data_IF_474463863007
#
_entry.id   IF_474463863007
#
_cell.length_a   1.000
_cell.length_b   1.000
_cell.length_c   1.000
_cell.angle_alpha   90.00
_cell.angle_beta   90.00
_cell.angle_gamma   90.00
#
_symmetry.space_group_name_H-M   'P 1'
#
loop_
_entity.id
_entity.type
_entity.pdbx_description
1 polymer ?
#
# COMPACT_ATOMS: atom_id res chain seq x y z
N UNK A 1 35.27 38.95 -9.61
CA UNK A 1 35.14 38.67 -7.97
C UNK A 1 34.15 37.49 -8.01
N UNK A 2 34.59 36.63 -7.38
CA UNK A 2 34.53 35.24 -7.37
C UNK A 2 34.57 34.49 -5.97
N UNK A 3 34.40 33.78 -5.67
CA UNK A 3 34.41 32.97 -3.97
C UNK A 3 33.56 33.53 -2.72
N UNK A 4 32.35 32.96 -2.67
CA UNK A 4 31.79 32.56 -1.27
C UNK A 4 30.81 31.75 -1.64
N UNK A 5 30.97 30.22 -1.33
CA UNK A 5 29.74 29.30 -0.85
C UNK A 5 30.39 28.06 -1.34
N UNK A 6 31.62 27.35 -1.50
CA UNK A 6 32.15 26.14 -1.70
C UNK A 6 32.95 25.68 -0.45
N UNK A 7 32.85 26.59 0.84
CA UNK A 7 33.47 25.90 1.83
C UNK A 7 32.65 25.64 3.66
N UNK A 8 30.98 25.85 3.09
CA UNK A 8 30.11 24.68 4.03
C UNK A 8 30.25 23.52 4.09
N UNK A 9 30.62 22.92 2.77
CA UNK A 9 30.74 22.02 2.78
C UNK A 9 32.10 20.96 3.03
N UNK A 10 33.04 21.65 3.03
CA UNK A 10 34.60 21.07 3.50
C UNK A 10 34.53 20.86 4.54
N UNK A 11 34.13 21.84 5.54
CA UNK A 11 34.07 22.08 6.92
C UNK A 11 33.53 20.78 8.16
N UNK A 12 32.80 19.94 7.49
CA UNK A 12 31.95 18.86 8.45
C UNK A 12 32.96 17.59 8.16
N UNK A 13 33.88 17.58 7.19
CA UNK A 13 34.64 16.02 6.89
C UNK A 13 35.88 16.00 7.39
N UNK A 14 36.36 17.06 8.50
CA UNK A 14 38.03 17.13 8.74
C UNK A 14 37.69 17.04 10.42
N UNK A 15 36.52 16.43 11.11
CA UNK A 15 36.07 16.74 12.47
C UNK A 15 37.16 15.24 12.95
N UNK A 16 38.33 16.45 13.54
CA UNK A 16 39.22 14.84 14.32
C UNK A 16 38.11 14.13 15.42
N UNK A 17 37.24 14.71 15.98
CA UNK A 17 36.31 14.13 17.14
C UNK A 17 35.08 13.25 16.37
N UNK A 18 35.17 13.22 15.21
CA UNK A 18 34.11 12.14 14.45
C UNK A 18 35.17 11.19 14.10
N UNK A 19 36.47 10.95 13.88
CA UNK A 19 37.10 9.86 13.25
C UNK A 19 37.61 9.36 14.82
N UNK A 20 38.07 9.63 15.76
CA UNK A 20 38.06 9.29 16.87
C UNK A 20 36.82 8.53 17.30
N UNK A 21 35.56 8.98 17.22
CA UNK A 21 34.72 8.30 17.84
C UNK A 21 34.34 6.82 16.85
N UNK A 22 34.48 6.77 15.64
CA UNK A 22 34.66 6.12 14.65
C UNK A 22 35.49 4.86 14.76
N UNK A 23 36.90 4.94 15.18
CA UNK A 23 37.56 4.09 15.54
C UNK A 23 37.37 3.26 16.72
N UNK A 24 36.68 3.81 17.80
CA UNK A 24 36.08 3.17 18.92
C UNK A 24 34.59 2.08 18.26
N UNK A 25 34.09 3.13 17.47
CA UNK A 25 32.91 2.05 16.79
C UNK A 25 33.08 1.29 16.38
N UNK A 26 34.08 0.85 15.17
CA UNK A 26 34.40 0.09 14.39
C UNK A 26 33.83 0.37 13.32
N UNK A 27 33.76 1.50 13.25
CA UNK A 27 33.04 1.84 11.61
C UNK A 27 33.83 2.42 10.90
N UNK A 28 33.99 1.82 9.83
CA UNK A 28 35.72 2.69 8.96
C UNK A 28 35.39 4.11 8.56
N UNK A 29 36.15 4.91 9.14
CA UNK A 29 35.83 6.60 8.49
C UNK A 29 36.77 6.40 7.51
N UNK A 30 36.85 6.86 6.27
CA UNK A 30 37.71 7.01 5.58
C UNK A 30 37.99 8.43 5.47
N UNK A 31 39.12 9.18 5.12
CA UNK A 31 39.66 10.62 5.31
C UNK A 31 39.46 10.94 3.73
N UNK A 32 39.70 12.37 3.73
CA UNK A 32 39.47 12.85 2.13
C UNK A 32 40.46 12.86 1.15
N UNK A 33 41.80 11.95 1.81
CA UNK A 33 42.68 12.06 0.57
C UNK A 33 42.12 9.92 0.40
N UNK A 34 41.83 9.08 0.74
CA UNK A 34 41.19 7.80 0.96
C UNK A 34 40.27 8.23 0.02
N UNK A 35 39.16 8.58 0.02
CA UNK A 35 37.91 8.99 -0.75
C UNK A 35 38.25 9.23 -2.07
N UNK A 36 39.16 9.97 -2.02
CA UNK A 36 39.65 10.39 -3.57
C UNK A 36 40.60 9.52 -4.32
N UNK A 37 40.73 8.80 -3.53
CA UNK A 37 42.27 7.19 -4.13
C UNK A 37 40.47 6.42 -4.69
N UNK A 38 39.60 6.35 -3.73
CA UNK A 38 38.58 5.34 -4.06
C UNK A 38 37.79 5.33 -5.49
N UNK A 39 37.50 6.90 -5.62
CA UNK A 39 37.10 7.52 -6.82
C UNK A 39 37.51 7.44 -8.11
N UNK A 40 38.91 7.50 -7.67
CA UNK A 40 39.33 7.16 -9.00
C UNK A 40 39.79 5.83 -9.61
N UNK A 41 39.97 4.72 -8.57
CA UNK A 41 39.70 3.31 -8.87
C UNK A 41 38.49 2.79 -9.40
N UNK A 42 37.31 3.65 -8.62
CA UNK A 42 36.28 3.39 -9.35
C UNK A 42 35.86 3.73 -10.98
N UNK A 43 36.40 4.77 -11.19
CA UNK A 43 36.46 5.67 -12.74
C UNK A 43 37.58 4.36 -13.79
N UNK A 44 38.05 3.56 -13.37
CA UNK A 44 38.96 3.25 -14.14
C UNK A 44 38.51 1.35 -14.67
N UNK A 45 37.66 1.03 -13.78
CA UNK A 45 37.23 -0.23 -14.37
C UNK A 45 35.75 -0.31 -15.36
N UNK A 46 35.30 0.72 -16.05
CA UNK A 46 33.60 0.86 -16.78
C UNK A 46 34.20 1.23 -18.14
N UNK A 47 35.56 1.42 -18.39
CA UNK A 47 36.24 1.58 -19.65
C UNK A 47 36.51 0.28 -20.70
N UNK A 48 35.42 -0.60 -20.77
CA UNK A 48 35.92 -1.44 -22.43
C UNK A 48 34.42 -1.81 -23.09
N UNK A 49 34.15 -0.85 -23.96
CA UNK A 49 33.98 -0.72 -25.46
C UNK A 49 33.47 -1.95 -26.07
N UNK A 50 31.91 -2.02 -25.88
CA UNK A 50 31.87 -2.24 -27.68
C UNK A 50 31.06 -1.06 -28.30
N UNK A 51 31.71 -0.65 -29.25
CA UNK A 51 31.12 0.28 -30.45
C UNK A 51 30.86 -0.68 -31.74
N UNK A 52 29.75 -0.54 -32.76
CA UNK A 52 29.51 -1.47 -33.47
C UNK A 52 30.74 -1.17 -34.78
N UNK A 53 30.87 -2.18 -35.40
CA UNK A 53 31.70 -2.14 -36.74
C UNK A 53 31.13 -2.93 -37.42
N UNK A 54 30.53 -2.70 -38.97
CA UNK A 54 30.02 -3.23 -40.06
C UNK A 54 31.47 -3.72 -40.94
N UNK A 55 31.05 -5.04 -42.02
CA UNK A 55 31.56 -5.08 -43.10
C UNK A 55 31.36 -6.51 -43.34
N UNK A 56 31.06 -6.62 -44.57
CA UNK A 56 30.17 -7.67 -45.63
C UNK A 56 30.83 -8.68 -45.49
N UNK A 57 30.90 -9.63 -45.89
CA UNK A 57 30.95 -10.65 -46.86
C UNK A 57 29.80 -12.01 -46.67
N UNK A 58 29.49 -12.23 -47.72
CA UNK A 58 28.56 -13.40 -48.08
C UNK A 58 29.13 -14.94 -47.90
N UNK A 59 28.63 -16.12 -47.65
CA UNK A 59 28.56 -17.21 -48.12
C UNK A 59 27.38 -18.13 -47.94
N UNK A 60 27.05 -18.87 -48.82
CA UNK A 60 25.41 -19.20 -49.03
C UNK A 60 24.98 -20.35 -48.55
N UNK A 61 24.10 -21.10 -48.55
CA UNK A 61 23.38 -22.48 -49.01
C UNK A 61 23.51 -23.56 -47.83
N UNK A 62 23.01 -24.41 -47.58
CA UNK A 62 21.18 -25.02 -47.92
C UNK A 62 20.67 -25.35 -46.80
N UNK A 63 19.38 -25.58 -46.57
CA UNK A 63 18.38 -26.19 -46.48
C UNK A 63 18.50 -27.72 -45.97
N UNK A 64 17.65 -28.72 -44.91
CA UNK A 64 16.01 -27.82 -44.73
C UNK A 64 16.19 -29.28 -42.98
N UNK A 65 14.70 -30.01 -42.24
CA UNK A 65 15.27 -30.13 -41.02
C UNK A 65 14.64 -31.17 -40.81
N UNK A 66 15.18 -31.78 -39.09
CA UNK A 66 14.50 -32.58 -38.17
C UNK A 66 15.02 -32.28 -37.35
N UNK A 67 14.14 -31.90 -35.89
CA UNK A 67 13.30 -32.82 -35.19
C UNK A 67 13.70 -33.11 -34.01
N UNK A 68 12.66 -32.51 -32.96
CA UNK A 68 12.41 -33.21 -31.88
C UNK A 68 12.01 -31.62 -31.35
N UNK A 69 10.69 -32.21 -30.69
CA UNK A 69 9.56 -32.08 -29.89
C UNK A 69 10.26 -31.95 -28.65
N UNK A 70 10.47 -30.88 -27.80
CA UNK A 70 9.99 -31.64 -25.98
C UNK A 70 8.89 -30.53 -25.76
N UNK A 71 7.75 -31.17 -25.40
CA UNK A 71 6.99 -30.51 -24.95
C UNK A 71 7.29 -30.01 -23.60
N UNK A 72 7.80 -28.58 -23.32
CA UNK A 72 7.80 -28.03 -22.01
C UNK A 72 6.29 -27.53 -21.56
N UNK A 73 6.11 -27.85 -20.38
CA UNK A 73 5.18 -28.07 -19.38
C UNK A 73 4.83 -26.25 -19.48
N UNK A 74 3.92 -25.66 -20.52
CA UNK A 74 3.61 -24.49 -20.85
C UNK A 74 2.73 -23.76 -19.35
N UNK A 75 2.77 -24.21 -18.41
CA UNK A 75 1.53 -23.10 -17.55
C UNK A 75 2.41 -22.05 -16.69
N UNK A 76 3.51 -22.38 -16.35
CA UNK A 76 4.20 -21.30 -15.37
C UNK A 76 4.83 -20.52 -16.17
N UNK A 77 5.67 -20.74 -17.18
CA UNK A 77 6.26 -19.72 -17.68
C UNK A 77 5.55 -18.90 -18.59
N UNK A 78 4.62 -19.20 -19.13
CA UNK A 78 3.72 -18.58 -19.72
C UNK A 78 2.83 -17.36 -19.00
N UNK A 79 2.61 -18.10 -17.74
CA UNK A 79 1.93 -16.87 -17.20
C UNK A 79 2.72 -15.75 -16.59
N UNK A 80 4.12 -16.00 -16.46
CA UNK A 80 4.75 -14.61 -15.72
C UNK A 80 5.36 -13.81 -16.93
N UNK A 81 4.88 -14.34 -18.41
CA UNK A 81 5.39 -13.84 -19.53
C UNK A 81 4.37 -12.63 -19.73
N UNK A 82 2.93 -13.26 -19.37
CA UNK A 82 1.57 -11.81 -19.27
C UNK A 82 1.80 -11.18 -18.36
N UNK A 83 2.22 -11.74 -17.22
CA UNK A 83 2.23 -10.39 -16.04
C UNK A 83 3.27 -9.31 -16.49
N UNK A 84 4.51 -9.81 -16.71
CA UNK A 84 5.51 -9.15 -17.30
C UNK A 84 5.06 -8.18 -18.28
N UNK A 85 4.35 -8.52 -19.06
CA UNK A 85 3.86 -8.35 -20.55
C UNK A 85 2.64 -6.93 -19.61
N UNK A 86 1.75 -7.25 -18.61
CA UNK A 86 0.79 -6.32 -18.10
C UNK A 86 1.58 -4.89 -17.11
N UNK A 87 2.69 -5.63 -16.72
CA UNK A 87 3.60 -4.64 -16.03
C UNK A 87 4.22 -3.65 -17.11
N UNK A 88 4.41 -3.94 -18.27
CA UNK A 88 5.29 -3.30 -18.92
C UNK A 88 4.40 -2.35 -19.71
N UNK A 89 3.03 -2.78 -20.29
CA UNK A 89 1.71 -1.79 -20.66
C UNK A 89 1.09 -0.73 -19.76
N UNK A 90 1.27 -1.40 -18.16
CA UNK A 90 1.15 -0.10 -17.12
C UNK A 90 2.37 0.85 -17.09
N UNK A 91 3.35 0.58 -17.08
CA UNK A 91 4.45 1.32 -17.02
C UNK A 91 4.43 2.49 -18.16
N UNK A 92 3.67 2.06 -19.30
CA UNK A 92 3.83 2.99 -20.63
C UNK A 92 2.73 4.31 -20.53
N UNK A 93 1.71 3.26 -19.70
CA UNK A 93 0.73 4.05 -20.18
C UNK A 93 0.42 4.62 -18.70
N UNK A 94 0.87 4.36 -17.94
CA UNK A 94 0.89 5.29 -16.66
C UNK A 94 2.10 6.33 -16.73
N UNK A 95 3.02 5.76 -17.18
CA UNK A 95 4.19 6.78 -17.63
C UNK A 95 4.22 8.15 -18.18
N UNK A 96 3.30 7.74 -19.14
CA UNK A 96 2.29 8.77 -20.15
C UNK A 96 1.38 9.57 -19.70
N UNK A 97 0.74 9.34 -18.59
CA UNK A 97 -0.56 9.87 -17.90
C UNK A 97 0.26 10.95 -16.76
N UNK A 98 1.33 10.20 -16.26
CA UNK A 98 1.96 10.94 -14.88
C UNK A 98 3.44 12.02 -15.14
N UNK A 99 3.90 11.64 -16.18
CA UNK A 99 4.54 12.76 -17.08
C UNK A 99 3.56 14.11 -17.45
N UNK A 100 2.49 14.05 -17.80
CA UNK A 100 1.72 15.17 -18.54
C UNK A 100 1.16 15.68 -17.14
N UNK A 101 0.73 15.02 -16.14
CA UNK A 101 0.39 15.40 -14.84
C UNK A 101 1.68 16.85 -14.33
N UNK A 102 2.47 15.46 -13.99
CA UNK A 102 4.19 16.27 -13.33
C UNK A 102 4.44 17.54 -14.21
N UNK A 103 4.39 17.42 -15.82
CA UNK A 103 4.91 18.72 -16.43
C UNK A 103 3.97 19.75 -16.42
N UNK A 104 2.61 19.26 -16.23
CA UNK A 104 1.70 20.51 -16.73
C UNK A 104 1.24 20.72 -14.73
N UNK A 105 1.71 20.61 -13.70
CA UNK A 105 1.63 20.65 -12.27
C UNK A 105 2.79 21.50 -11.67
N UNK A 106 3.79 21.54 -12.46
CA UNK A 106 5.18 21.54 -12.20
C UNK A 106 4.95 23.40 -12.36
N UNK A 107 4.45 23.31 -14.21
CA UNK A 107 4.63 24.24 -14.68
C UNK A 107 3.44 25.51 -14.27
N UNK A 108 2.50 25.17 -13.63
CA UNK A 108 1.56 25.67 -12.92
C UNK A 108 2.01 26.64 -11.81
N UNK A 109 2.76 25.61 -11.14
CA UNK A 109 3.02 26.16 -9.96
C UNK A 109 4.47 26.78 -10.10
N UNK A 110 5.21 26.75 -10.61
CA UNK A 110 6.66 27.24 -10.81
C UNK A 110 6.67 28.15 -12.10
N UNK A 111 5.77 28.26 -13.22
CA UNK A 111 6.09 29.22 -14.20
C UNK A 111 7.45 28.28 -15.42
N UNK A 112 7.71 28.92 -15.91
CA UNK A 112 8.97 28.94 -16.70
C UNK A 112 10.44 28.31 -15.86
N UNK A 113 10.40 28.30 -14.37
CA UNK A 113 11.81 28.07 -13.78
C UNK A 113 11.30 26.25 -13.52
N UNK A 114 10.03 25.93 -13.59
CA UNK A 114 9.54 24.42 -13.32
C UNK A 114 10.54 23.37 -13.85
N UNK A 115 11.83 23.39 -14.77
CA UNK A 115 12.82 22.72 -15.05
C UNK A 115 14.06 22.51 -14.20
N UNK A 116 13.75 23.59 -13.39
CA UNK A 116 14.86 24.08 -12.40
C UNK A 116 14.33 23.26 -10.78
N UNK A 117 13.45 22.98 -11.16
CA UNK A 117 12.54 22.51 -9.68
C UNK A 117 12.43 21.26 -9.38
N UNK A 118 12.24 20.61 -11.22
CA UNK A 118 12.47 19.25 -10.98
C UNK A 118 13.42 18.38 -10.45
N UNK A 119 12.37 17.46 -9.02
CA UNK A 119 13.61 16.33 -8.78
C UNK A 119 14.63 15.30 -9.60
N UNK A 120 14.37 14.79 -11.01
CA UNK A 120 14.62 14.36 -11.74
C UNK A 120 13.82 14.98 -13.10
N UNK A 121 14.95 15.28 -14.13
CA UNK A 121 14.73 15.72 -15.65
C UNK A 121 14.75 15.27 -16.21
N UNK A 122 13.62 15.19 -17.08
CA UNK A 122 13.44 13.88 -18.56
C UNK A 122 14.34 13.96 -19.54
N UNK A 123 14.35 13.01 -20.08
CA UNK A 123 13.51 11.86 -20.11
C UNK A 123 13.20 10.98 -18.68
N UNK A 124 12.03 10.96 -18.66
CA UNK A 124 11.40 10.04 -17.37
C UNK A 124 11.19 8.62 -17.81
N UNK A 125 11.81 7.85 -16.39
CA UNK A 125 11.10 5.91 -16.73
C UNK A 125 9.64 6.27 -15.67
N UNK A 126 9.04 5.30 -15.11
CA UNK A 126 7.70 5.60 -14.14
C UNK A 126 8.31 5.64 -13.00
N UNK A 127 9.89 4.82 -12.62
CA UNK A 127 10.38 5.11 -11.46
C UNK A 127 10.79 6.57 -10.90
N UNK A 128 11.11 7.37 -12.45
CA UNK A 128 11.50 8.24 -11.85
C UNK A 128 10.80 9.50 -11.42
N UNK A 129 9.53 9.35 -12.21
CA UNK A 129 8.22 10.05 -12.46
C UNK A 129 7.27 9.83 -11.01
N UNK A 130 7.07 8.34 -10.01
CA UNK A 130 6.75 8.19 -9.30
C UNK A 130 7.75 9.19 -7.94
N UNK A 131 9.12 9.17 -8.32
CA UNK A 131 10.14 9.95 -7.45
C UNK A 131 9.94 11.26 -7.19
N UNK A 132 9.78 11.97 -8.43
CA UNK A 132 9.23 13.24 -8.39
C UNK A 132 7.74 13.78 -7.91
N UNK A 133 6.91 13.01 -8.07
CA UNK A 133 5.51 12.57 -7.55
C UNK A 133 5.96 12.58 -5.68
N UNK A 134 6.72 11.90 -5.02
CA UNK A 134 7.46 11.98 -3.59
C UNK A 134 7.68 13.35 -3.16
N UNK A 135 8.79 13.97 -4.28
CA UNK A 135 9.64 14.77 -3.82
C UNK A 135 9.07 15.96 -3.71
N UNK A 136 8.02 16.59 -4.45
CA UNK A 136 7.29 18.10 -4.83
C UNK A 136 5.83 17.21 -4.20
N UNK A 137 5.25 16.61 -3.12
CA UNK A 137 4.36 15.94 -3.09
C UNK A 137 4.22 17.36 -2.18
N UNK A 138 4.52 18.23 -1.00
CA UNK A 138 4.04 18.70 0.14
C UNK A 138 4.23 20.08 -0.80
N UNK A 139 5.00 20.56 -2.00
CA UNK A 139 4.87 21.42 -2.64
C UNK A 139 4.04 22.07 -3.60
N UNK A 140 3.83 20.83 -4.24
CA UNK A 140 3.08 20.77 -5.38
C UNK A 140 1.40 19.78 -5.57
N UNK A 141 2.03 19.19 -5.54
CA UNK A 141 0.77 17.81 -5.57
C UNK A 141 -0.25 17.57 -4.08
N UNK A 142 0.40 17.41 -2.75
CA UNK A 142 -0.30 17.56 -1.55
C UNK A 142 -1.04 19.22 -1.56
N UNK A 143 -1.26 19.94 -2.37
CA UNK A 143 -1.90 21.26 -2.34
C UNK A 143 -3.29 20.74 -2.96
N UNK A 144 -3.12 20.13 -4.45
CA UNK A 144 -4.41 19.79 -4.98
C UNK A 144 -4.96 18.84 -4.39
N UNK A 145 -4.63 17.36 -4.00
CA UNK A 145 -5.10 16.37 -3.73
C UNK A 145 -4.85 16.16 -2.13
N UNK A 146 -5.63 14.82 -2.28
CA UNK A 146 -5.69 14.28 -0.53
C UNK A 146 -4.74 13.92 -0.05
N UNK A 147 -4.53 13.87 0.79
CA UNK A 147 -3.11 12.95 1.84
C UNK A 147 -2.81 11.72 1.49
N UNK A 148 -4.05 11.23 1.65
CA UNK A 148 -4.05 9.62 1.68
C UNK A 148 -3.55 9.21 0.29
N UNK A 149 -3.35 10.01 -0.32
CA UNK A 149 -3.13 9.83 -2.60
C UNK A 149 -1.38 9.39 -2.32
N UNK A 150 -0.72 10.06 -1.34
CA UNK A 150 0.90 9.81 -1.23
C UNK A 150 1.49 8.55 -0.62
N UNK A 151 0.40 7.74 -0.08
CA UNK A 151 0.26 6.55 0.68
C UNK A 151 -0.03 5.69 -1.08
N UNK A 152 -0.84 6.18 -1.72
CA UNK A 152 -0.96 5.62 -2.92
C UNK A 152 0.43 5.38 -3.94
N UNK A 153 1.00 6.58 -3.87
CA UNK A 153 2.63 6.74 -4.89
C UNK A 153 3.54 6.25 -3.97
N UNK A 154 3.32 5.78 -2.59
CA UNK A 154 4.39 5.27 -2.36
C UNK A 154 3.94 3.56 -2.33
N UNK A 155 2.90 3.14 -2.09
CA UNK A 155 2.85 1.98 -2.91
C UNK A 155 2.99 1.36 -3.93
N UNK A 156 2.85 2.35 -4.79
CA UNK A 156 3.21 1.98 -6.28
C UNK A 156 4.80 2.18 -6.33
N UNK A 157 5.66 2.54 -5.68
CA UNK A 157 7.05 3.15 -5.72
C UNK A 157 7.86 1.56 -5.33
N UNK A 158 7.31 0.89 -3.96
CA UNK A 158 7.37 -0.17 -3.47
C UNK A 158 7.26 -1.38 -4.21
N UNK A 159 5.57 -1.63 -4.97
CA UNK A 159 5.41 -3.02 -5.81
C UNK A 159 6.09 -2.70 -7.70
N UNK A 160 6.61 -1.16 -7.51
CA UNK A 160 7.34 -1.02 -8.87
C UNK A 160 8.89 -1.65 -8.98
N UNK A 161 9.26 -1.44 -7.47
CA UNK A 161 10.62 -1.97 -7.29
C UNK A 161 10.64 -3.34 -6.88
N UNK A 162 9.47 -3.74 -6.90
CA UNK A 162 9.45 -5.41 -6.44
C UNK A 162 9.10 -5.95 -7.98
N UNK A 163 8.27 -5.39 -8.45
CA UNK A 163 8.20 -6.41 -10.04
C UNK A 163 9.73 -6.12 -11.13
N UNK A 164 9.91 -5.14 -10.52
CA UNK A 164 11.98 -5.17 -11.31
C UNK A 164 12.38 -6.42 -10.92
N UNK A 165 12.55 -7.12 -9.78
CA UNK A 165 12.78 -8.40 -9.23
C UNK A 165 12.25 -9.81 -9.48
N UNK A 166 11.06 -9.69 -9.41
CA UNK A 166 10.03 -10.33 -8.89
C UNK A 166 8.64 -9.73 -9.90
N UNK A 167 8.13 -10.88 -10.80
CA UNK A 167 7.14 -10.59 -11.19
C UNK A 167 5.94 -11.34 -10.41
N UNK A 168 4.89 -11.15 -9.69
CA UNK A 168 4.06 -11.73 -8.93
C UNK A 168 2.69 -11.31 -8.83
N UNK A 169 1.85 -11.97 -9.05
CA UNK A 169 0.12 -11.55 -9.01
C UNK A 169 -0.17 -10.55 -8.20
N UNK A 170 0.26 -10.61 -7.22
CA UNK A 170 -0.42 -9.67 -5.98
C UNK A 170 0.35 -8.40 -6.53
N UNK A 171 1.89 -8.32 -6.51
CA UNK A 171 2.19 -6.92 -6.80
C UNK A 171 1.63 -6.36 -8.22
N UNK A 172 1.26 -7.19 -9.31
CA UNK A 172 0.74 -7.10 -10.31
C UNK A 172 -0.85 -6.04 -10.18
N UNK A 173 -1.82 -6.44 -9.16
CA UNK A 173 -2.94 -6.69 -8.54
C UNK A 173 -2.60 -5.28 -8.30
N UNK A 174 -1.11 -4.86 -6.56
CA UNK A 174 -1.55 -4.06 -6.12
C UNK A 174 -1.04 -2.72 -7.16
N UNK A 175 0.07 -2.81 -8.13
CA UNK A 175 0.16 -1.92 -9.08
C UNK A 175 -1.12 -1.40 -9.98
N UNK A 176 -2.03 -2.57 -10.77
CA UNK A 176 -3.09 -2.20 -11.31
C UNK A 176 -4.17 -1.61 -10.40
N UNK A 177 -4.54 -1.59 -9.31
CA UNK A 177 -5.36 -0.90 -8.16
C UNK A 177 -4.82 0.28 -7.59
N UNK A 178 -3.91 0.54 -7.69
CA UNK A 178 -2.77 1.74 -7.08
C UNK A 178 -3.43 3.14 -8.57
N UNK A 179 -2.80 2.25 -9.55
CA UNK A 179 -2.78 2.98 -10.38
C UNK A 179 -3.96 3.89 -11.03
N UNK A 180 -5.08 2.67 -10.88
CA UNK A 180 -6.17 3.09 -11.29
C UNK A 180 -6.63 4.17 -10.62
N UNK A 181 -6.76 4.09 -9.19
CA UNK A 181 -6.89 5.17 -8.10
C UNK A 181 -6.03 6.46 -8.27
N UNK A 182 -4.72 6.61 -8.54
CA UNK A 182 -4.36 7.75 -8.32
C UNK A 182 -5.14 8.43 -9.77
N UNK A 183 -5.00 7.75 -10.71
CA UNK A 183 -5.89 8.10 -12.32
C UNK A 183 -6.58 8.74 -11.81
N UNK A 184 -7.78 8.66 -11.38
CA UNK A 184 -8.99 8.67 -11.20
C UNK A 184 -9.12 9.67 -9.87
N UNK A 185 -8.11 9.82 -9.17
CA UNK A 185 -7.97 10.76 -7.99
C UNK A 185 -7.76 12.20 -9.03
N UNK A 186 -6.84 12.09 -9.86
CA UNK A 186 -6.34 13.27 -10.59
C UNK A 186 -7.67 14.11 -11.71
N UNK A 187 -8.30 12.97 -12.37
CA UNK A 187 -9.68 13.00 -12.78
C UNK A 187 -10.35 14.43 -12.57
N UNK A 188 -10.57 14.06 -11.16
CA UNK A 188 -11.59 15.14 -11.06
C UNK A 188 -10.70 16.36 -10.63
N UNK A 189 -9.36 16.68 -11.12
CA UNK A 189 -9.18 18.12 -11.12
C UNK A 189 -9.11 18.42 -12.57
N UNK A 190 -8.55 17.54 -13.65
CA UNK A 190 -8.08 17.72 -14.92
C UNK A 190 -8.28 16.72 -15.42
N UNK A 191 -8.42 16.92 -16.88
CA UNK A 191 -8.77 15.77 -18.15
C UNK A 191 -7.48 15.94 -18.52
N UNK A 192 -6.05 16.83 -18.09
CA UNK A 192 -4.62 17.08 -18.79
C UNK A 192 -4.76 16.61 -20.05
N UNK A 193 -5.21 16.71 -20.77
CA UNK A 193 -5.56 17.53 -22.38
C UNK A 193 -6.01 15.99 -23.28
N UNK A 194 -6.82 15.26 -22.06
CA UNK A 194 -7.35 14.18 -22.45
C UNK A 194 -6.04 13.12 -22.32
N UNK A 195 -5.48 12.77 -21.87
CA UNK A 195 -4.18 11.77 -21.82
C UNK A 195 -4.92 11.00 -20.71
N UNK A 196 -5.40 11.34 -19.54
CA UNK A 196 -6.20 10.99 -18.04
C UNK A 196 -6.81 10.14 -18.35
N UNK A 197 -8.38 9.83 -19.71
CA UNK A 197 -9.10 9.42 -19.42
C UNK A 197 -8.72 8.20 -20.62
N UNK A 198 -7.61 8.50 -21.41
CA UNK A 198 -6.89 7.54 -22.14
C UNK A 198 -5.95 6.57 -21.40
N UNK A 199 -5.52 6.54 -20.07
CA UNK A 199 -4.65 5.99 -19.32
C UNK A 199 -5.75 5.61 -18.27
N UNK A 200 -6.85 5.59 -18.36
CA UNK A 200 -7.44 5.25 -16.92
C UNK A 200 -8.13 4.23 -17.79
N UNK A 201 -8.77 4.86 -19.46
CA UNK A 201 -9.37 3.30 -19.83
C UNK A 201 -8.37 2.29 -20.39
N UNK A 202 -7.15 2.17 -20.32
CA UNK A 202 -5.81 1.43 -20.75
C UNK A 202 -5.56 0.56 -18.93
N UNK A 203 -5.94 0.96 -17.88
CA UNK A 203 -5.51 0.59 -16.67
C UNK A 203 -7.13 -0.44 -16.61
N UNK A 204 -8.06 0.37 -16.77
CA UNK A 204 -9.43 -0.96 -17.23
C UNK A 204 -9.24 -2.10 -17.29
N UNK A 205 -8.80 -1.78 -18.67
CA UNK A 205 -8.36 -2.95 -19.85
C UNK A 205 -7.54 -4.28 -19.34
N UNK A 206 -6.07 -3.44 -18.54
CA UNK A 206 -4.76 -4.26 -17.98
C UNK A 206 -6.08 -4.77 -16.43
N UNK A 207 -6.77 -4.71 -15.91
CA UNK A 207 -6.99 -4.83 -14.72
C UNK A 207 -8.13 -6.18 -15.16
N UNK A 208 -9.20 -5.81 -15.98
CA UNK A 208 -10.05 -6.72 -16.93
C UNK A 208 -9.35 -8.06 -16.97
N UNK A 209 -8.00 -8.03 -18.15
CA UNK A 209 -6.95 -9.30 -18.85
C UNK A 209 -6.49 -9.67 -17.40
N UNK A 210 -5.85 -8.81 -16.37
CA UNK A 210 -5.77 -9.60 -15.38
C UNK A 210 -6.30 -10.28 -14.62
N UNK A 211 -7.83 -10.40 -14.35
CA UNK A 211 -8.86 -11.14 -14.39
C UNK A 211 -9.09 -12.59 -14.87
N UNK A 212 -8.76 -12.24 -16.19
CA UNK A 212 -9.15 -13.60 -17.06
C UNK A 212 -8.10 -14.50 -16.80
N UNK A 213 -6.40 -13.93 -16.67
CA UNK A 213 -5.56 -14.83 -16.21
C UNK A 213 -5.34 -15.47 -15.07
N UNK A 214 -6.01 -14.55 -13.81
CA UNK A 214 -5.98 -15.22 -12.44
C UNK A 214 -7.54 -16.34 -12.81
N UNK A 215 -8.64 -16.06 -13.20
CA UNK A 215 -9.29 -17.17 -13.50
C UNK A 215 -8.84 -18.41 -13.95
N UNK A 216 -7.98 -18.36 -15.13
CA UNK A 216 -7.43 -19.20 -15.96
C UNK A 216 -6.50 -20.28 -15.08
N UNK A 217 -5.97 -19.21 -14.19
CA UNK A 217 -4.87 -20.02 -13.54
C UNK A 217 -5.79 -21.43 -12.35
N UNK A 218 -7.00 -20.45 -11.98
CA UNK A 218 -7.68 -21.67 -10.95
C UNK A 218 -8.06 -22.69 -11.87
N UNK A 219 -8.48 -23.00 -13.26
CA UNK A 219 -9.12 -23.61 -13.95
C UNK A 219 -8.50 -24.51 -14.23
N UNK A 220 -7.04 -24.99 -14.28
CA UNK A 220 -6.39 -26.39 -14.85
C UNK A 220 -7.17 -27.73 -13.94
N UNK A 221 -7.11 -28.89 -14.58
CA UNK A 221 -7.89 -29.95 -15.01
C UNK A 221 -7.94 -30.76 -13.63
N UNK A 222 -8.93 -31.05 -13.27
CA UNK A 222 -9.09 -32.08 -12.28
C UNK A 222 -9.96 -32.88 -12.80
N UNK A 223 -9.75 -34.32 -12.95
CA UNK A 223 -9.87 -35.64 -13.88
C UNK A 223 -11.24 -35.25 -14.22
N UNK A 224 -11.52 -35.95 -15.16
CA UNK A 224 -12.48 -36.60 -15.96
C UNK A 224 -13.38 -37.55 -15.51
N UNK A 225 -14.62 -37.88 -15.14
CA UNK A 225 -15.39 -39.24 -15.23
C UNK A 225 -16.75 -38.98 -16.65
N UNK A 226 -16.33 -39.87 -17.16
CA UNK A 226 -17.43 -39.60 -18.42
C UNK A 226 -18.36 -40.65 -18.52
N UNK A 227 -19.94 -40.27 -18.58
CA UNK A 227 -21.13 -40.96 -19.19
C UNK A 227 -21.76 -41.34 -18.14
N UNK A 228 -23.32 -41.22 -18.00
CA UNK A 228 -24.23 -41.58 -19.25
C UNK A 228 -25.18 -40.97 -18.80
N UNK A 229 -25.90 -40.25 -20.10
CA UNK A 229 -27.13 -39.86 -20.61
C UNK A 229 -28.34 -41.23 -20.19
N UNK A 230 -29.70 -41.03 -19.80
CA UNK A 230 -30.86 -41.06 -20.72
C UNK A 230 -31.98 -40.97 -19.74
N UNK A 231 -33.11 -40.33 -20.37
CA UNK A 231 -34.07 -39.69 -20.07
C UNK A 231 -35.22 -40.72 -19.08
N UNK A 232 -36.63 -40.32 -18.87
CA UNK A 232 -38.06 -40.97 -18.35
C UNK A 232 -38.19 -41.98 -18.04
N UNK A 233 -38.75 -41.77 -16.82
CA UNK A 233 -41.04 -41.67 -17.04
C UNK A 233 -41.03 -42.11 -15.85
N UNK A 234 -42.62 -41.81 -14.92
CA UNK A 234 -43.03 -42.06 -13.58
C UNK A 234 -44.29 -42.54 -14.20
N UNK A 235 -45.04 -42.70 -13.34
CA UNK A 235 -45.20 -42.42 -12.42
C UNK A 235 -46.25 -43.51 -11.07
N UNK A 236 -45.88 -43.61 -9.88
CA UNK A 236 -47.38 -43.78 -9.48
C UNK A 236 -46.80 -43.97 -7.71
N UNK A 237 -46.96 -43.33 -6.85
CA UNK A 237 -48.04 -43.41 -5.13
C UNK A 237 -47.86 -44.59 -4.22
N UNK A 238 -46.80 -44.14 -3.09
CA UNK A 238 -48.17 -43.38 -2.10
C UNK A 238 -47.46 -42.70 -1.23
N UNK A 239 -47.85 -41.30 -0.42
CA UNK A 239 -48.78 -40.76 0.82
C UNK A 239 -47.51 -41.06 2.20
N UNK A 240 -47.84 -40.34 2.85
CA UNK A 240 -47.95 -38.98 3.04
C UNK A 240 -47.59 -38.48 4.10
N UNK A 241 -46.91 -37.40 4.96
CA UNK A 241 -46.68 -36.42 6.35
C UNK A 241 -46.93 -35.21 5.57
N UNK A 242 -47.49 -34.02 5.82
CA UNK A 242 -48.36 -33.17 5.32
C UNK A 242 -47.51 -31.78 6.05
N UNK A 243 -47.13 -30.84 5.32
CA UNK A 243 -47.34 -29.64 4.86
C UNK A 243 -47.05 -28.86 6.29
N UNK A 244 -45.88 -27.69 5.97
CA UNK A 244 -45.83 -26.61 6.05
C UNK A 244 -44.99 -26.01 4.82
N UNK A 245 -45.68 -25.17 3.91
CA UNK A 245 -44.99 -24.54 2.80
C UNK A 245 -45.02 -22.89 3.44
N UNK A 246 -43.10 -22.38 3.20
CA UNK A 246 -43.54 -21.19 2.68
C UNK A 246 -42.95 -21.34 1.44
N UNK A 247 -43.05 -20.22 0.46
CA UNK A 247 -42.17 -19.55 -0.20
C UNK A 247 -41.77 -18.46 0.02
N UNK A 248 -40.24 -18.16 -0.93
CA UNK A 248 -39.62 -17.38 -0.51
C UNK A 248 -38.27 -17.47 -1.13
N UNK A 249 -38.10 -16.40 -2.00
CA UNK A 249 -36.73 -16.07 -3.23
C UNK A 249 -35.56 -16.34 -1.98
N UNK A 250 -34.93 -17.29 -2.66
CA UNK A 250 -33.24 -16.99 -1.91
C UNK A 250 -32.69 -15.37 -2.49
N UNK A 251 -32.99 -14.48 -1.59
CA UNK A 251 -31.97 -13.38 -1.65
C UNK A 251 -30.40 -14.02 -1.26
N UNK A 252 -29.56 -13.64 -1.55
CA UNK A 252 -28.28 -13.95 -1.28
C UNK A 252 -28.23 -13.80 0.30
N UNK A 253 -28.09 -14.31 0.72
CA UNK A 253 -27.82 -14.33 2.35
C UNK A 253 -26.57 -13.71 2.53
N UNK A 254 -26.46 -12.44 3.29
CA UNK A 254 -25.01 -11.83 3.89
C UNK A 254 -24.42 -12.50 4.26
N UNK A 255 -23.13 -12.87 3.78
CA UNK A 255 -21.71 -13.84 3.98
C UNK A 255 -21.73 -12.90 5.75
N UNK A 256 -21.79 -14.12 6.23
CA UNK A 256 -21.53 -13.56 7.71
C UNK A 256 -20.23 -13.20 8.21
N UNK A 257 -19.11 -13.49 7.16
CA UNK A 257 -17.60 -12.98 7.29
C UNK A 257 -17.73 -11.25 6.79
N UNK A 258 -18.69 -11.10 5.65
CA UNK A 258 -18.75 -9.41 5.68
C UNK A 258 -19.84 -8.92 6.74
N UNK A 259 -20.42 -9.38 7.56
CA UNK A 259 -21.14 -8.88 8.55
C UNK A 259 -20.23 -8.44 9.51
N UNK A 260 -19.36 -9.93 10.02
CA UNK A 260 -18.10 -9.57 11.00
C UNK A 260 -17.09 -8.27 10.94
N UNK A 261 -17.03 -7.97 9.41
CA UNK A 261 -16.19 -7.13 8.70
C UNK A 261 -16.44 -5.58 9.17
N UNK A 262 -17.93 -5.78 8.60
CA UNK A 262 -18.45 -4.51 8.46
C UNK A 262 -18.64 -3.89 10.19
N UNK A 263 -18.39 -5.05 11.04
CA UNK A 263 -18.50 -4.45 12.38
C UNK A 263 -16.71 -4.10 13.09
N UNK A 264 -15.80 -5.12 12.48
CA UNK A 264 -14.11 -4.45 12.43
C UNK A 264 -14.35 -3.24 11.99
N UNK A 265 -15.02 -2.84 10.74
CA UNK A 265 -15.02 -1.96 10.10
C UNK A 265 -15.41 -0.22 10.45
N UNK A 266 -16.51 -0.81 11.21
CA UNK A 266 -17.32 0.65 12.07
C UNK A 266 -16.34 0.88 13.15
N UNK A 267 -15.60 -0.19 13.87
CA UNK A 267 -14.61 0.13 14.99
C UNK A 267 -13.85 0.82 14.04
N UNK A 268 -13.04 0.83 13.45
CA UNK A 268 -12.19 1.30 12.42
C UNK A 268 -12.33 2.85 12.36
N UNK A 269 -13.30 3.34 11.60
CA UNK A 269 -13.94 4.20 11.29
C UNK A 269 -14.23 4.90 12.75
N UNK A 270 -15.14 4.40 13.86
CA UNK A 270 -14.77 5.31 15.12
C UNK A 270 -13.64 5.79 15.65
N UNK A 271 -12.37 4.98 15.73
CA UNK A 271 -11.41 4.92 15.77
C UNK A 271 -10.69 6.58 15.49
N UNK A 272 -10.99 6.48 13.86
CA UNK A 272 -10.38 7.62 12.93
C UNK A 272 -11.39 8.75 13.58
N UNK A 273 -12.18 8.96 13.40
CA UNK A 273 -13.10 10.07 14.19
C UNK A 273 -12.95 10.39 14.92
N UNK A 274 -12.73 9.76 16.33
CA UNK A 274 -12.55 9.83 17.51
C UNK A 274 -11.33 10.69 17.80
N UNK A 275 -10.10 10.35 17.13
CA UNK A 275 -8.71 10.66 16.77
C UNK A 275 -8.73 11.93 16.11
N UNK A 276 -9.36 12.55 14.43
CA UNK A 276 -9.68 13.36 14.56
C UNK A 276 -10.17 14.53 15.02
N UNK A 277 -11.23 14.43 16.17
CA UNK A 277 -11.86 14.82 16.92
C UNK A 277 -10.84 15.19 18.06
N UNK A 278 -10.09 14.49 18.59
CA UNK A 278 -8.90 14.97 19.59
C UNK A 278 -8.01 15.72 18.95
N UNK A 279 -7.19 15.11 17.67
CA UNK A 279 -6.50 15.74 17.43
C UNK A 279 -6.76 17.66 16.82
N UNK A 280 -7.75 17.42 16.03
CA UNK A 280 -8.07 18.82 15.94
C UNK A 280 -8.71 20.14 17.28
N UNK A 281 -8.84 19.51 18.75
CA UNK A 281 -9.34 19.88 19.32
C UNK A 281 -8.21 20.30 20.14
N UNK A 282 -6.71 19.29 20.62
CA UNK A 282 -5.96 19.47 20.97
C UNK A 282 -4.62 20.61 19.78
N UNK A 283 -5.21 20.77 18.76
CA UNK A 283 -4.38 21.58 17.83
C UNK A 283 -4.61 23.09 17.86
N UNK A 284 -5.44 23.34 18.18
CA UNK A 284 -6.97 24.36 18.23
C UNK A 284 -6.57 24.94 19.37
N UNK A 285 -6.37 26.54 19.59
CA UNK A 285 -6.33 27.54 20.67
C UNK A 285 -7.91 27.65 20.73
N UNK A 286 -8.35 27.59 19.26
CA UNK A 286 -9.62 28.47 19.44
C UNK A 286 -11.26 27.63 19.62
N UNK A 287 -12.24 27.83 20.47
CA UNK A 287 -13.32 27.04 20.36
C UNK A 287 -14.14 27.25 18.82
N UNK A 288 -13.93 27.43 17.92
CA UNK A 288 -14.81 27.07 16.65
C UNK A 288 -14.24 25.60 15.74
N UNK A 289 -14.51 24.80 16.34
CA UNK A 289 -14.98 23.57 15.75
C UNK A 289 -15.89 22.19 16.23
N UNK A 290 -16.82 22.20 15.39
CA UNK A 290 -17.64 21.20 15.52
C UNK A 290 -17.04 19.61 16.42
N UNK A 291 -16.17 19.71 17.19
CA UNK A 291 -15.77 18.87 17.85
C UNK A 291 -16.43 18.41 18.69
N UNK A 292 -17.28 17.12 19.41
CA UNK A 292 -17.73 16.67 20.30
C UNK A 292 -16.95 16.93 21.66
N UNK A 293 -16.02 17.42 21.68
CA UNK A 293 -15.12 17.30 22.92
C UNK A 293 -15.14 19.43 23.31
N UNK A 294 -15.51 19.16 24.06
CA UNK A 294 -16.19 21.10 24.80
C UNK A 294 -14.59 21.13 25.33
N UNK A 295 -13.63 20.98 26.01
CA UNK A 295 -12.60 21.48 26.25
C UNK A 295 -10.78 20.93 26.22
N UNK A 296 -10.07 21.06 26.28
CA UNK A 296 -8.39 20.70 26.14
C UNK A 296 -8.20 19.51 27.21
N UNK A 297 -9.02 19.49 28.40
CA UNK A 297 -8.63 18.81 29.15
C UNK A 297 -9.23 17.43 28.97
N UNK A 298 -10.92 17.51 28.74
CA UNK A 298 -10.87 16.21 27.95
C UNK A 298 -10.67 15.63 26.89
N UNK A 299 -10.12 16.36 26.07
CA UNK A 299 -9.04 15.64 24.67
C UNK A 299 -8.57 15.27 25.44
N UNK A 300 -7.79 15.72 26.33
CA UNK A 300 -6.17 14.98 26.66
C UNK A 300 -6.42 13.75 27.32
N UNK A 301 -7.77 13.52 28.63
CA UNK A 301 -8.14 12.47 28.71
C UNK A 301 -8.65 11.60 27.81
N UNK A 302 -9.16 11.92 27.02
CA UNK A 302 -10.07 10.84 25.76
C UNK A 302 -8.59 10.40 25.20
N UNK A 303 -7.06 11.34 24.51
CA UNK A 303 -6.26 10.76 23.92
C UNK A 303 -5.73 10.10 24.78
N UNK A 304 -5.81 9.94 25.62
CA UNK A 304 -4.99 8.65 26.79
C UNK A 304 -6.07 7.46 26.33
N UNK A 305 -7.08 7.48 27.07
CA UNK A 305 -8.09 6.88 26.73
C UNK A 305 -8.21 5.85 25.47
N UNK A 306 -8.05 6.58 24.17
CA UNK A 306 -8.12 6.25 23.29
C UNK A 306 -6.81 5.36 22.55
N UNK A 307 -5.44 5.81 22.95
CA UNK A 307 -3.87 5.73 22.86
C UNK A 307 -3.99 3.74 23.71
N UNK A 308 -4.94 4.18 24.73
CA UNK A 308 -4.92 2.89 25.00
C UNK A 308 -5.77 1.55 24.29
N UNK A 309 -6.86 1.97 23.79
CA UNK A 309 -7.95 1.17 23.04
C UNK A 309 -6.80 0.66 21.89
N UNK A 310 -6.79 1.74 21.10
CA UNK A 310 -6.00 1.53 20.11
C UNK A 310 -4.68 0.62 20.56
N UNK A 311 -3.89 0.52 21.45
CA UNK A 311 -2.94 -0.17 21.56
C UNK A 311 -3.55 -1.91 21.81
N UNK A 312 -4.48 -1.61 22.79
CA UNK A 312 -4.50 -3.03 23.11
C UNK A 312 -5.18 -4.10 21.65
N UNK A 313 -6.48 -3.11 20.58
CA UNK A 313 -6.68 -3.74 19.26
C UNK A 313 -5.38 -3.94 18.59
N UNK A 314 -4.48 -3.11 18.50
CA UNK A 314 -2.62 -3.42 17.78
C UNK A 314 -2.52 -4.51 18.03
N UNK A 315 -1.95 -4.78 19.68
CA UNK A 315 -1.76 -5.78 20.23
C UNK A 315 -2.50 -7.48 19.59
N UNK A 316 -4.10 -7.20 19.88
CA UNK A 316 -4.68 -8.37 19.47
C UNK A 316 -4.56 -8.42 18.10
N UNK A 317 -4.39 -7.60 17.19
CA UNK A 317 -4.31 -7.84 15.89
C UNK A 317 -3.36 -8.70 15.44
N UNK A 318 -1.57 -8.04 15.82
CA UNK A 318 -0.64 -8.65 15.49
C UNK A 318 -0.39 -9.89 16.38
N UNK A 319 -0.90 -10.28 17.23
CA UNK A 319 -0.97 -11.79 18.05
C UNK A 319 -1.89 -12.68 16.96
N UNK A 320 -2.95 -12.32 15.93
CA UNK A 320 -3.66 -13.02 14.85
C UNK A 320 -3.19 -13.09 13.65
N UNK A 321 -2.24 -11.71 13.74
CA UNK A 321 -1.27 -11.86 12.17
C UNK A 321 -0.03 -12.92 12.25
N UNK A 322 0.39 -12.96 13.41
CA UNK A 322 1.65 -14.13 13.90
C UNK A 322 0.90 -15.38 12.94
N UNK A 323 2.53 -16.17 12.75
CA UNK A 323 2.58 -17.27 11.76
C UNK A 323 1.95 -18.89 13.02
N UNK A 324 1.59 -18.27 14.19
CA UNK A 324 1.65 -19.08 15.10
C UNK A 324 0.21 -18.84 16.02
N UNK A 325 -0.58 -17.97 15.08
CA UNK A 325 -1.73 -17.96 15.58
C UNK A 325 -2.68 -19.02 16.06
N UNK A 326 -3.39 -18.91 17.04
CA UNK A 326 -4.73 -19.87 17.73
C UNK A 326 -5.68 -19.34 17.99
N UNK A 327 -6.64 -19.98 18.43
CA UNK A 327 -7.99 -19.52 18.74
C UNK A 327 -8.00 -18.62 19.73
N UNK A 328 -7.42 -18.47 20.64
CA UNK A 328 -6.93 -18.17 21.98
C UNK A 328 -6.49 -16.31 21.85
N UNK A 329 -5.49 -16.44 20.59
CA UNK A 329 -5.53 -14.73 20.34
C UNK A 329 -6.85 -13.76 19.88
N UNK A 330 -7.36 -14.59 18.89
CA UNK A 330 -8.54 -14.29 18.44
C UNK A 330 -9.81 -13.99 19.53
N UNK A 331 -10.02 -15.04 20.49
CA UNK A 331 -10.96 -14.89 21.98
C UNK A 331 -10.35 -13.62 22.52
N UNK A 332 -9.08 -13.05 22.39
CA UNK A 332 -8.44 -12.13 23.26
C UNK A 332 -9.15 -10.78 22.98
N UNK A 333 -8.84 -10.37 21.82
CA UNK A 333 -9.31 -9.72 20.90
C UNK A 333 -11.07 -9.39 20.58
N UNK A 334 -11.53 -10.64 20.58
CA UNK A 334 -13.18 -10.61 20.64
C UNK A 334 -13.91 -10.00 22.06
N UNK A 335 -13.34 -10.35 22.98
CA UNK A 335 -13.33 -10.18 24.36
C UNK A 335 -13.56 -8.55 25.00
N UNK A 336 -12.25 -7.93 24.11
CA UNK A 336 -11.75 -6.44 24.08
C UNK A 336 -13.24 -5.80 23.67
N UNK A 337 -13.02 -6.37 22.02
CA UNK A 337 -14.28 -5.86 21.62
C UNK A 337 -15.24 -5.61 22.37
N UNK A 338 -16.43 -6.70 22.50
CA UNK A 338 -17.49 -6.59 23.46
C UNK A 338 -17.25 -5.66 24.88
N UNK A 339 -16.21 -5.82 25.79
CA UNK A 339 -16.05 -4.78 26.11
C UNK A 339 -15.90 -3.49 26.40
N UNK A 340 -15.63 -2.90 25.44
CA UNK A 340 -15.60 -1.88 24.98
C UNK A 340 -16.41 -1.11 24.33
N UNK A 341 -17.77 -1.20 24.45
CA UNK A 341 -18.90 0.39 24.20
C UNK A 341 -18.89 -0.45 22.50
N UNK A 342 -18.50 -1.56 21.85
CA UNK A 342 -19.10 -2.20 20.58
C UNK A 342 -19.96 -3.07 20.55
N UNK A 343 -20.14 -3.28 21.67
CA UNK A 343 -21.30 -4.15 22.57
C UNK A 343 -22.87 -4.24 21.65
N UNK A 344 -23.24 -3.12 20.84
CA UNK A 344 -24.16 -2.98 20.20
C UNK A 344 -24.26 -3.24 19.03
N UNK A 345 -23.31 -3.58 18.11
CA UNK A 345 -22.76 -3.86 16.95
C UNK A 345 -22.08 -5.24 16.39
N UNK A 346 -21.72 -5.99 17.75
CA UNK A 346 -20.64 -7.58 17.31
C UNK A 346 -22.11 -8.40 17.70
N UNK A 347 -22.79 -9.13 17.13
CA UNK A 347 -23.37 -10.06 16.33
C UNK A 347 -23.13 -11.49 16.42
N UNK A 348 -21.67 -11.53 16.33
CA UNK A 348 -20.58 -12.64 15.79
C UNK A 348 -20.30 -13.31 17.36
N UNK A 349 -19.96 -14.75 16.83
CA UNK A 349 -18.98 -15.38 17.92
C UNK A 349 -17.39 -15.15 17.98
N UNK A 350 -16.35 -15.36 19.45
CA UNK A 350 -15.05 -15.86 18.81
C UNK A 350 -14.73 -16.75 18.13
N UNK A 351 -15.54 -17.79 17.59
CA UNK A 351 -15.71 -19.12 16.65
C UNK A 351 -16.04 -18.50 15.19
N UNK A 352 -17.09 -17.84 14.92
CA UNK A 352 -17.48 -17.47 13.55
C UNK A 352 -16.33 -15.85 13.70
N UNK A 353 -15.77 -15.11 14.22
CA UNK A 353 -14.46 -14.64 14.09
C UNK A 353 -13.04 -14.86 13.73
N UNK A 354 -12.75 -16.25 14.20
CA UNK A 354 -11.67 -16.90 13.92
C UNK A 354 -11.72 -17.05 12.73
N UNK A 355 -12.84 -17.66 12.51
CA UNK A 355 -13.40 -18.84 10.93
C UNK A 355 -13.45 -17.44 9.80
N UNK A 356 -13.62 -16.52 10.20
CA UNK A 356 -13.45 -15.22 9.55
C UNK A 356 -11.87 -15.14 9.53
N UNK A 357 -11.33 -14.65 10.14
CA UNK A 357 -9.57 -14.44 10.27
C UNK A 357 -8.77 -15.13 9.28
N UNK A 358 -8.96 -16.58 9.36
CA UNK A 358 -8.48 -17.70 9.24
C UNK A 358 -8.49 -17.89 7.72
N UNK A 359 -9.27 -17.52 7.11
CA UNK A 359 -9.30 -16.95 5.46
C UNK A 359 -8.33 -15.94 5.12
N UNK A 360 -7.33 -16.21 4.19
CA UNK A 360 -6.35 -15.36 3.83
C UNK A 360 -6.92 -13.91 3.15
N UNK A 361 -8.65 -13.78 2.78
CA UNK A 361 -8.57 -12.45 2.05
C UNK A 361 -8.61 -11.60 3.37
N UNK A 362 -9.26 -11.62 4.52
CA UNK A 362 -9.86 -11.31 5.76
C UNK A 362 -8.17 -11.29 6.52
N UNK A 363 -7.67 -11.94 6.38
CA UNK A 363 -5.96 -11.95 6.87
C UNK A 363 -5.49 -11.24 6.07
N UNK A 364 -5.46 -10.64 5.12
CA UNK A 364 -5.00 -9.52 4.19
C UNK A 364 -5.26 -8.11 4.28
N UNK A 365 -6.69 -7.83 4.59
CA UNK A 365 -7.67 -7.01 4.98
C UNK A 365 -6.83 -5.81 6.35
N UNK A 366 -6.45 -7.04 7.39
CA UNK A 366 -6.30 -7.36 9.05
C UNK A 366 -5.27 -6.65 8.94
N UNK A 367 -4.07 -7.21 7.93
CA UNK A 367 -2.96 -6.96 7.37
C UNK A 367 -2.59 -5.47 7.15
N UNK A 368 -3.46 -4.89 6.53
CA UNK A 368 -3.59 -3.36 5.97
C UNK A 368 -4.40 -2.60 7.20
N UNK A 369 -4.91 -2.89 7.83
CA UNK A 369 -5.73 -1.87 8.75
C UNK A 369 -4.57 -2.27 10.22
N UNK A 370 -4.11 -3.34 10.28
CA UNK A 370 -3.20 -3.57 11.11
C UNK A 370 -1.98 -2.31 11.25
N UNK A 371 -1.27 -1.73 9.71
CA UNK A 371 -0.36 -0.90 9.45
C UNK A 371 -1.38 0.20 9.78
N UNK A 372 -2.07 0.48 9.40
CA UNK A 372 -2.78 1.84 9.31
C UNK A 372 -3.11 2.30 10.86
N UNK A 373 -3.32 0.97 12.06
CA UNK A 373 -3.42 1.66 13.37
C UNK A 373 -2.06 1.47 13.97
N UNK A 374 -1.00 0.86 13.71
CA UNK A 374 0.58 1.48 14.00
C UNK A 374 1.15 3.05 13.70
N UNK A 375 0.45 3.57 12.43
CA UNK A 375 0.32 5.09 12.16
C UNK A 375 -0.39 5.72 13.12
N UNK A 376 -1.68 5.32 13.31
CA UNK A 376 -2.67 5.75 14.08
C UNK A 376 -1.96 6.29 15.48
N UNK A 377 -1.68 5.07 15.58
CA UNK A 377 -0.96 5.08 17.49
C UNK A 377 0.26 5.83 17.46
N UNK A 378 1.61 5.64 16.36
CA UNK A 378 2.78 6.73 16.69
C UNK A 378 2.03 8.08 16.29
N UNK A 379 0.95 8.74 15.75
CA UNK A 379 0.80 9.98 15.73
C UNK A 379 0.19 10.20 16.82
N UNK A 380 -0.77 9.61 17.46
CA UNK A 380 -1.52 9.80 18.59
C UNK A 380 -0.41 9.84 20.13
N UNK A 381 0.83 8.74 19.87
CA UNK A 381 2.29 9.10 20.62
C UNK A 381 2.86 10.66 20.32
N UNK A 382 2.96 10.99 19.38
CA UNK A 382 3.39 12.19 19.16
C UNK A 382 2.50 13.36 19.50
N UNK A 383 1.26 13.34 19.08
CA UNK A 383 0.27 14.59 19.49
C UNK A 383 0.67 14.59 21.27
N UNK A 384 0.28 13.34 22.10
CA UNK A 384 0.63 13.07 23.36
C UNK A 384 1.59 14.11 23.68
N UNK A 385 2.79 13.50 23.45
CA UNK A 385 4.10 14.07 23.17
C UNK A 385 4.15 15.42 23.37
N UNK A 386 3.73 16.56 22.12
CA UNK A 386 3.82 17.62 21.80
C UNK A 386 3.14 18.41 23.12
N UNK A 387 1.88 17.80 23.19
CA UNK A 387 0.61 18.17 24.69
C UNK A 387 1.22 18.57 26.13
N UNK A 388 2.19 17.31 26.03
CA UNK A 388 2.04 16.52 27.46
C UNK A 388 3.18 17.66 28.24
N UNK A 389 3.82 18.99 27.52
CA UNK A 389 4.32 19.56 28.75
C UNK A 389 3.17 20.74 29.20
N UNK A 390 2.06 20.98 27.94
CA UNK A 390 1.16 22.00 28.28
C UNK A 390 0.32 21.30 29.51
N UNK A 391 0.14 20.18 29.30
CA UNK A 391 -0.85 19.12 30.24
C UNK A 391 0.18 19.42 31.63
N UNK A 392 0.94 19.05 31.80
CA UNK A 392 1.71 18.71 33.36
C UNK A 392 1.76 20.65 33.69
N UNK A 393 1.95 21.68 33.21
CA UNK A 393 2.18 22.73 33.47
C UNK A 393 0.34 23.20 34.03
N UNK A 394 -0.45 22.59 33.27
CA UNK A 394 -2.18 22.41 33.74
C UNK A 394 -2.50 21.70 34.84
N UNK A 395 -1.15 20.52 35.55
CA UNK A 395 -1.98 19.86 36.60
C UNK A 395 -2.37 18.16 36.51
N UNK A 396 -2.16 18.04 35.01
CA UNK A 396 -3.46 16.84 34.28
C UNK A 396 -2.27 15.57 34.29
N UNK A 397 -0.98 15.38 34.57
CA UNK A 397 -0.10 14.76 34.32
C UNK A 397 -0.03 13.62 35.35
N UNK A 398 -0.31 13.57 36.75
CA UNK A 398 -0.01 12.36 37.86
C UNK A 398 -0.72 11.99 38.65
N UNK A 399 -2.04 11.95 38.52
CA UNK A 399 -2.91 11.58 39.57
C UNK A 399 -4.33 11.10 39.22
N UNK A 400 -4.82 11.37 38.10
CA UNK A 400 -6.34 10.73 38.22
C UNK A 400 -6.36 9.62 37.48
N UNK A 401 -5.45 8.66 36.85
CA UNK A 401 -6.05 7.62 36.45
C UNK A 401 -5.97 6.18 37.75
N UNK A 402 -5.87 6.70 38.80
CA UNK A 402 -5.60 5.69 40.45
C UNK A 402 -7.20 5.82 40.99
N UNK A 403 -7.99 6.43 40.63
CA UNK A 403 -9.00 7.33 41.59
C UNK A 403 -10.72 7.20 40.81
N UNK A 404 -10.81 6.23 39.67
CA UNK A 404 -11.79 6.57 39.39
C UNK A 404 -11.77 5.13 38.11
N UNK A 405 -11.78 3.79 38.76
CA UNK A 405 -12.33 2.61 38.58
C UNK A 405 -14.19 2.39 38.67
#
# INVERSE_FOLDING_TARGET
MGSVNTTCISKTLDDRNLRNKGLISGVKSLSKEELSTEFLNVSLNTAVCHQPCVSKQQVKAEQTPLGESKEEEPTNSGLLILLEGIVSDLEKCLGTALSSILETEMKIAFGNLWMEMLYLKPPWTLMHLIQCFRKHWMAVFGLIMEKNMLLTIESLYDNLSKANSAVDFTTVKFLLQDSQSLLHAFSTRSNYDGVLPQAFAQVNKLLQTFTEVKAKRNQSPSENTAGKKQEDTSPMKSDNQEITIFSGSHLPQPNKHQEIWSVLESVWITIYENSTDVFQRLASNSAQTSSKIQSFEEAFIYLQKLMGAVKNILEGIQRILAPNSNYQDVETLYNFLIKHEVNKSVKFTAQELYDCVSQTEYREKLTIGCRQLVEMECAMQQCNASVYMEAKNRGWCEDMLNSRD
#
